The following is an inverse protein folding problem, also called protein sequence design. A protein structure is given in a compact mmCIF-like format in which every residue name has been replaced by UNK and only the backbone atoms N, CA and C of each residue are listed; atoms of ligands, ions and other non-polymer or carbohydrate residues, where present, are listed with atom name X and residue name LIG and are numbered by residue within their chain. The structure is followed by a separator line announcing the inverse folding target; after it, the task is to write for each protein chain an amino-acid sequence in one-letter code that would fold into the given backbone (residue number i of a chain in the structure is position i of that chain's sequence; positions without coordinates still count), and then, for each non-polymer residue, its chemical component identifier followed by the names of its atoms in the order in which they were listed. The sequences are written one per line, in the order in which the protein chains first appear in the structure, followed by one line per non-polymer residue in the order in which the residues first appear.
data_IF_472362293917
#
_entry.id   IF_472362293917
#
_cell.length_a   1.000
_cell.length_b   1.000
_cell.length_c   1.000
_cell.angle_alpha   90.00
_cell.angle_beta   90.00
_cell.angle_gamma   90.00
#
_symmetry.space_group_name_H-M   'P 1'
#
loop_
_entity.id
_entity.type
_entity.pdbx_description
1 polymer ?
#
# COMPACT_ATOMS: atom_id res chain seq x y z
N UNK A 1 23.98 -31.95 8.72
CA UNK A 1 22.91 -31.99 8.31
C UNK A 1 22.15 -31.21 8.93
N UNK A 2 21.91 -31.57 10.83
CA UNK A 2 21.51 -31.57 11.71
C UNK A 2 21.16 -29.63 11.82
N UNK A 3 22.32 -28.98 11.81
CA UNK A 3 22.47 -28.11 12.37
C UNK A 3 21.42 -27.14 10.89
N UNK A 4 21.62 -26.93 9.81
CA UNK A 4 20.92 -26.30 8.85
C UNK A 4 19.16 -26.99 9.10
N UNK A 5 19.22 -27.85 9.79
CA UNK A 5 17.41 -28.25 9.90
C UNK A 5 16.69 -27.35 11.45
N UNK A 6 17.88 -27.34 12.13
CA UNK A 6 17.74 -25.89 13.28
C UNK A 6 17.60 -24.85 13.01
N UNK A 7 18.15 -24.32 11.97
CA UNK A 7 18.28 -23.20 11.34
C UNK A 7 16.96 -22.70 10.50
N UNK A 8 16.29 -23.84 9.92
CA UNK A 8 15.41 -23.93 9.01
C UNK A 8 13.83 -23.81 10.01
N UNK A 9 13.64 -24.42 11.00
CA UNK A 9 13.31 -24.38 11.98
C UNK A 9 12.51 -22.99 12.81
N UNK A 10 13.58 -22.81 12.77
CA UNK A 10 13.53 -21.49 13.61
C UNK A 10 13.35 -20.26 12.16
N UNK A 11 13.57 -20.10 11.28
CA UNK A 11 13.18 -19.54 10.33
C UNK A 11 12.06 -19.09 10.06
N UNK A 12 11.14 -20.52 10.30
CA UNK A 12 9.96 -21.07 10.17
C UNK A 12 9.02 -20.24 11.33
N UNK A 13 9.61 -20.35 12.52
CA UNK A 13 8.38 -19.85 13.55
C UNK A 13 8.38 -18.17 13.59
N UNK A 14 9.44 -17.84 13.24
CA UNK A 14 9.43 -15.88 13.09
C UNK A 14 8.26 -15.84 11.97
N UNK A 15 7.84 -16.24 11.05
CA UNK A 15 6.96 -15.62 10.32
C UNK A 15 5.72 -16.06 10.63
N UNK A 16 5.24 -16.70 11.81
CA UNK A 16 3.73 -16.79 12.24
C UNK A 16 3.03 -15.60 12.86
N UNK A 17 3.86 -14.42 13.16
CA UNK A 17 3.44 -13.60 13.64
C UNK A 17 2.39 -12.50 13.01
N UNK A 18 2.36 -12.83 12.09
CA UNK A 18 1.15 -11.88 11.03
C UNK A 18 -0.49 -12.03 11.69
N UNK A 19 -1.01 -11.49 12.46
CA UNK A 19 -2.43 -11.94 12.31
C UNK A 19 -3.85 -10.77 11.83
N UNK A 20 -4.55 -10.82 11.29
CA UNK A 20 -5.70 -9.87 10.73
C UNK A 20 -5.98 -9.36 11.87
N UNK A 21 -6.01 -7.60 11.36
CA UNK A 21 -6.57 -6.65 12.27
C UNK A 21 -8.28 -6.60 12.34
N UNK A 22 -8.83 -6.90 12.98
CA UNK A 22 -9.70 -6.83 13.58
C UNK A 22 -10.73 -5.76 12.65
N UNK A 23 -11.98 -5.85 12.22
CA UNK A 23 -12.54 -4.67 11.06
C UNK A 23 -12.37 -3.18 11.79
N UNK A 24 -12.64 -2.71 13.13
CA UNK A 24 -12.96 -2.01 14.23
C UNK A 24 -11.83 -1.33 14.12
N UNK A 25 -10.53 -1.98 14.60
CA UNK A 25 -9.59 -1.99 14.76
C UNK A 25 -8.59 -1.46 13.31
N UNK A 26 -9.15 -1.35 11.86
CA UNK A 26 -8.83 -0.54 10.50
C UNK A 26 -9.01 0.88 10.82
N UNK A 27 -10.15 1.24 11.49
CA UNK A 27 -10.22 2.37 11.84
C UNK A 27 -9.02 3.75 11.94
N UNK A 28 -8.75 2.89 12.92
CA UNK A 28 -7.22 3.62 13.22
C UNK A 28 -5.93 3.07 12.68
N UNK A 29 -6.11 2.42 11.93
CA UNK A 29 -4.76 2.29 11.05
C UNK A 29 -5.29 2.77 9.36
N UNK A 30 -6.19 3.16 9.02
CA UNK A 30 -6.60 3.68 7.81
C UNK A 30 -6.83 5.41 7.63
N UNK A 31 -5.49 5.56 7.47
CA UNK A 31 -5.33 7.25 7.30
C UNK A 31 -6.18 7.53 6.17
N UNK A 32 -7.00 8.59 6.28
CA UNK A 32 -7.74 10.00 5.18
C UNK A 32 -6.43 9.67 4.10
N UNK A 33 -5.29 10.03 4.41
CA UNK A 33 -4.59 10.72 3.48
C UNK A 33 -3.72 9.31 3.04
N UNK A 34 -4.09 8.02 3.57
CA UNK A 34 -3.59 6.69 2.66
C UNK A 34 -4.01 6.32 1.93
N UNK A 35 -4.93 7.16 1.42
CA UNK A 35 -5.99 6.88 -0.09
C UNK A 35 -5.46 7.04 -1.09
N UNK A 36 -4.65 6.36 -1.91
CA UNK A 36 -3.90 6.49 -2.93
C UNK A 36 -4.79 7.16 -4.35
N UNK A 37 -5.51 7.78 -3.81
CA UNK A 37 -6.56 8.95 -4.86
C UNK A 37 -6.18 10.57 -4.85
N UNK A 38 -6.11 10.98 -5.40
CA UNK A 38 -6.23 12.48 -5.14
C UNK A 38 -7.20 13.39 -4.78
N UNK A 39 -7.11 14.42 -3.73
CA UNK A 39 -8.18 15.00 -3.23
C UNK A 39 -8.83 15.71 -4.29
N UNK A 40 -10.30 15.77 -4.33
CA UNK A 40 -11.00 17.24 -4.89
C UNK A 40 -10.57 18.20 -5.30
N UNK A 41 -10.18 18.65 -4.32
CA UNK A 41 -9.25 19.81 -4.24
C UNK A 41 -7.88 20.33 -5.24
N UNK A 42 -6.93 18.99 -5.28
CA UNK A 42 -5.87 18.66 -5.88
C UNK A 42 -5.74 18.52 -7.35
N UNK A 43 -7.05 18.80 -7.81
CA UNK A 43 -7.48 18.73 -9.58
C UNK A 43 -6.45 19.39 -9.93
N UNK A 44 -6.66 20.67 -10.21
CA UNK A 44 -6.28 21.23 -10.98
C UNK A 44 -4.61 21.31 -10.68
N UNK A 45 -3.94 20.87 -10.08
CA UNK A 45 -2.35 20.31 -9.82
C UNK A 45 -2.21 19.48 -10.29
N UNK A 46 -3.02 18.56 -10.10
CA UNK A 46 -2.95 16.89 -10.85
C UNK A 46 -3.23 17.12 -12.54
N UNK A 47 -3.96 18.01 -12.50
CA UNK A 47 -3.96 18.39 -14.08
C UNK A 47 -2.77 19.36 -14.54
N UNK A 48 -2.11 20.34 -13.81
CA UNK A 48 -1.09 21.05 -14.34
C UNK A 48 0.03 20.07 -14.89
N UNK A 49 0.44 19.02 -13.53
CA UNK A 49 1.43 18.05 -13.87
C UNK A 49 0.85 17.14 -15.23
N UNK A 50 -0.29 16.18 -15.32
CA UNK A 50 -0.25 15.68 -16.32
C UNK A 50 0.09 16.88 -17.48
N UNK A 51 -1.02 17.69 -18.07
CA UNK A 51 -0.51 18.75 -19.38
C UNK A 51 0.84 18.82 -19.79
N UNK A 52 1.48 19.73 -18.12
CA UNK A 52 2.88 19.74 -18.71
C UNK A 52 4.11 19.01 -18.47
N UNK A 53 3.68 17.95 -17.66
CA UNK A 53 5.06 16.84 -17.33
C UNK A 53 5.17 15.39 -17.45
N UNK A 54 3.41 15.75 -18.15
CA UNK A 54 3.29 14.40 -18.81
C UNK A 54 3.07 12.99 -17.39
N UNK A 55 2.65 13.66 -16.09
CA UNK A 55 2.87 12.47 -15.34
C UNK A 55 1.97 11.61 -15.09
N UNK A 56 1.40 10.53 -14.77
CA UNK A 56 0.86 9.96 -15.25
C UNK A 56 0.90 8.43 -14.40
N UNK A 57 -0.12 8.24 -13.16
CA UNK A 57 -0.34 6.70 -12.05
C UNK A 57 -0.24 7.82 -11.04
N UNK A 58 -0.22 6.77 -10.10
CA UNK A 58 -0.91 6.48 -8.40
C UNK A 58 -1.64 7.58 -8.15
N UNK A 59 -2.89 8.36 -8.60
CA UNK A 59 -3.90 9.38 -8.73
C UNK A 59 -4.84 8.02 -8.16
N UNK A 60 -5.15 7.06 -8.10
CA UNK A 60 -6.48 5.97 -7.56
C UNK A 60 -7.38 5.82 -8.82
N UNK A 61 -7.26 6.27 -9.33
CA UNK A 61 -8.69 6.55 -10.74
C UNK A 61 -8.13 5.21 -12.07
N UNK A 62 -9.04 5.18 -12.88
CA UNK A 62 -8.87 4.29 -14.39
C UNK A 62 -7.76 4.81 -14.46
N UNK A 63 -7.45 5.78 -14.94
CA UNK A 63 -6.44 6.80 -15.75
C UNK A 63 -4.87 6.97 -15.09
N UNK A 64 -4.74 6.18 -13.58
CA UNK A 64 -3.62 6.80 -13.25
C UNK A 64 -3.45 5.43 -11.79
N UNK A 65 -3.96 4.03 -12.38
CA UNK A 65 -3.80 2.66 -11.69
C UNK A 65 -2.10 2.79 -11.28
N UNK A 66 -2.01 2.77 -10.10
CA UNK A 66 -0.94 2.46 -9.71
C UNK A 66 -1.16 0.60 -9.24
N UNK A 67 -0.41 -0.48 -8.70
CA UNK A 67 -0.56 -1.86 -8.64
C UNK A 67 -1.23 -1.60 -7.06
N UNK A 68 -2.77 -1.47 -7.10
CA UNK A 68 -3.69 -1.24 -5.68
C UNK A 68 -3.22 -2.33 -5.18
N UNK A 69 -1.81 -2.26 -4.10
CA UNK A 69 -2.05 -3.68 -3.29
C UNK A 69 -3.33 -3.00 -2.07
N UNK A 70 -4.88 -3.52 -1.92
CA UNK A 70 -5.57 -4.16 -1.07
C UNK A 70 -5.32 -5.27 -0.36
#
# INVERSE_FOLDING_TARGET
MTKKMVFLFFSILMLQSCSPVKEYEKEKINDPDMKLTARTVERYETSFQVYREAAAGANGGKSGGGCGCN
#
